data_IF_757987112450
#
_entry.id   IF_757987112450
#
_cell.length_a   1.000
_cell.length_b   1.000
_cell.length_c   1.000
_cell.angle_alpha   90.00
_cell.angle_beta   90.00
_cell.angle_gamma   90.00
#
_symmetry.space_group_name_H-M   'P 1'
#
loop_
_entity.id
_entity.type
_entity.pdbx_description
1 polymer ?
#
# COMPACT_ATOMS: atom_id res chain seq x y z
N UNK A 1 -13.31 -0.98 -0.59
CA UNK A 1 -11.82 -1.05 -0.92
C UNK A 1 -10.99 -1.21 -0.10
N UNK A 2 -10.44 -1.76 0.66
CA UNK A 2 -9.22 -1.43 1.81
C UNK A 2 -8.07 -1.82 0.79
N UNK A 3 -7.09 -0.87 1.35
CA UNK A 3 -5.68 -1.12 0.80
C UNK A 3 -4.96 -0.83 2.50
N UNK A 4 -3.99 -1.45 2.85
CA UNK A 4 -3.25 -1.71 3.88
C UNK A 4 -1.96 -2.50 3.59
N UNK A 5 -1.04 -2.12 4.53
CA UNK A 5 0.12 -3.07 4.72
C UNK A 5 0.87 -3.35 5.96
N UNK A 6 1.36 -4.52 5.71
CA UNK A 6 1.92 -5.57 7.14
C UNK A 6 2.75 -4.53 7.78
N UNK A 7 2.94 -4.25 8.74
CA UNK A 7 3.78 -3.01 9.43
C UNK A 7 4.96 -3.74 10.24
N UNK A 8 6.13 -3.84 9.80
CA UNK A 8 7.24 -4.10 11.02
C UNK A 8 7.51 -5.89 10.94
N UNK A 9 6.71 -6.44 9.66
CA UNK A 9 6.93 -8.11 9.93
C UNK A 9 7.87 -8.34 9.91
N UNK A 10 9.41 -8.00 9.26
CA UNK A 10 10.69 -8.48 9.17
C UNK A 10 11.03 -8.27 10.51
N UNK A 11 10.88 -7.75 11.17
CA UNK A 11 11.13 -7.41 12.88
C UNK A 11 10.71 -7.92 13.98
N UNK A 12 9.59 -8.45 13.48
CA UNK A 12 8.33 -9.36 14.47
C UNK A 12 8.43 -11.05 13.99
N UNK A 13 9.13 -11.60 12.95
CA UNK A 13 9.38 -12.93 12.93
C UNK A 13 9.91 -13.33 13.68
N UNK A 14 9.17 -14.55 14.63
CA UNK A 14 10.04 -15.01 15.70
C UNK A 14 10.17 -16.49 14.97
N UNK A 15 11.74 -16.24 15.37
CA UNK A 15 12.73 -17.80 14.47
C UNK A 15 11.88 -19.07 14.54
N UNK A 16 12.25 -19.08 16.07
CA UNK A 16 11.73 -20.30 16.34
C UNK A 16 9.89 -21.02 16.00
N UNK A 17 9.02 -20.10 15.88
CA UNK A 17 7.98 -20.65 14.95
C UNK A 17 8.14 -20.56 13.45
N UNK A 18 9.05 -19.97 12.86
CA UNK A 18 9.60 -19.77 11.64
C UNK A 18 10.10 -20.91 11.29
N UNK A 19 10.71 -21.70 12.12
CA UNK A 19 11.40 -23.02 11.97
C UNK A 19 10.37 -24.65 11.50
N UNK A 20 9.34 -24.35 12.93
CA UNK A 20 8.47 -25.19 12.53
C UNK A 20 7.07 -25.02 11.44
N UNK A 21 7.27 -23.78 11.13
CA UNK A 21 6.51 -23.40 9.74
C UNK A 21 7.26 -23.70 8.63
N UNK A 22 8.84 -23.90 8.41
CA UNK A 22 9.58 -24.26 7.43
C UNK A 22 9.35 -25.54 6.93
N UNK A 23 9.43 -26.62 8.32
CA UNK A 23 9.77 -27.58 8.15
C UNK A 23 8.51 -28.55 7.81
N UNK A 24 7.36 -27.88 7.38
CA UNK A 24 5.73 -28.52 6.59
C UNK A 24 6.01 -27.88 5.34
N UNK A 25 7.23 -27.67 4.81
CA UNK A 25 7.37 -27.58 3.57
C UNK A 25 8.59 -28.17 2.61
N UNK A 26 9.44 -27.98 3.90
CA UNK A 26 11.01 -27.91 3.49
C UNK A 26 11.22 -29.03 4.12
N UNK A 27 12.45 -29.85 3.68
CA UNK A 27 13.20 -30.73 4.71
C UNK A 27 14.00 -29.91 5.90
N UNK A 28 13.89 -31.11 6.87
CA UNK A 28 14.26 -30.25 7.96
C UNK A 28 15.22 -29.82 7.94
N UNK A 29 16.38 -30.32 7.31
CA UNK A 29 18.33 -29.88 7.24
C UNK A 29 17.78 -28.56 6.76
N UNK A 30 17.16 -28.53 5.43
CA UNK A 30 17.05 -26.99 4.73
C UNK A 30 16.24 -26.04 5.86
N UNK A 31 15.47 -26.42 6.51
CA UNK A 31 14.59 -25.37 7.38
C UNK A 31 15.04 -24.56 8.75
N UNK A 32 16.39 -25.95 9.04
CA UNK A 32 17.22 -25.62 10.09
C UNK A 32 18.06 -24.70 9.62
N UNK A 33 18.85 -24.94 8.60
CA UNK A 33 19.68 -24.29 7.77
C UNK A 33 19.00 -22.68 7.59
N UNK A 34 18.03 -22.94 6.99
CA UNK A 34 17.75 -20.65 6.91
C UNK A 34 17.05 -20.62 8.34
N UNK A 35 16.77 -20.68 9.11
CA UNK A 35 16.38 -20.59 10.43
C UNK A 35 18.11 -19.93 10.92
N UNK A 36 18.54 -20.80 11.23
CA UNK A 36 19.96 -20.42 11.41
C UNK A 36 21.10 -19.46 11.19
N UNK A 37 20.25 -19.32 9.79
CA UNK A 37 21.12 -18.12 8.95
C UNK A 37 20.33 -17.13 8.78
N UNK A 38 19.45 -16.91 9.78
CA UNK A 38 18.74 -15.31 10.24
C UNK A 38 19.26 -14.95 11.13
N UNK A 39 20.18 -16.01 12.30
CA UNK A 39 20.44 -15.46 13.27
C UNK A 39 21.83 -15.04 13.32
N UNK A 40 22.04 -14.47 12.84
CA UNK A 40 23.59 -13.71 12.58
C UNK A 40 23.93 -12.60 13.27
N UNK A 41 24.99 -11.70 14.03
CA UNK A 41 25.56 -10.58 14.51
C UNK A 41 25.78 -9.71 13.64
N UNK A 42 24.89 -8.62 13.30
CA UNK A 42 24.85 -7.62 12.15
C UNK A 42 26.06 -6.65 12.93
N UNK A 43 27.25 -6.40 12.12
CA UNK A 43 28.10 -5.27 12.54
C UNK A 43 27.99 -4.15 11.63
N UNK A 44 27.58 -2.94 12.34
CA UNK A 44 28.13 -1.46 11.66
C UNK A 44 29.32 -0.27 12.56
N UNK A 45 30.32 -0.27 12.18
CA UNK A 45 32.05 0.07 12.55
C UNK A 45 31.71 -1.00 13.89
N UNK A 46 31.50 -0.30 15.18
CA UNK A 46 32.03 -0.73 16.25
C UNK A 46 30.57 -0.85 17.39
N UNK A 47 29.72 -0.96 16.01
CA UNK A 47 28.62 -1.25 16.85
C UNK A 47 27.67 -3.15 16.47
N UNK A 48 27.44 -3.79 17.11
CA UNK A 48 27.15 -5.27 17.12
C UNK A 48 25.92 -5.62 17.52
N UNK A 49 25.06 -5.95 16.70
CA UNK A 49 23.26 -6.72 17.35
C UNK A 49 22.98 -7.63 16.42
N UNK A 50 22.44 -8.94 17.23
CA UNK A 50 21.74 -9.62 16.31
C UNK A 50 20.21 -9.24 16.18
N UNK A 51 20.51 -8.92 15.25
CA UNK A 51 18.54 -9.12 15.02
C UNK A 51 17.77 -9.95 14.13
N UNK A 52 16.45 -10.01 13.99
CA UNK A 52 15.76 -10.65 13.66
C UNK A 52 15.77 -10.95 12.07
N UNK A 53 14.75 -11.55 11.28
CA UNK A 53 14.93 -12.01 9.78
C UNK A 53 15.64 -10.99 8.82
N UNK A 54 16.83 -11.24 8.07
CA UNK A 54 17.78 -10.56 7.76
C UNK A 54 17.39 -10.69 5.89
N UNK A 55 17.08 -8.80 5.86
CA UNK A 55 16.17 -9.12 4.18
C UNK A 55 17.21 -9.45 2.81
N UNK A 56 18.65 -9.10 3.36
CA UNK A 56 19.55 -9.48 2.39
C UNK A 56 20.09 -10.54 2.09
N UNK A 57 19.39 -11.64 2.88
CA UNK A 57 19.76 -13.13 2.31
C UNK A 57 19.25 -13.42 1.07
N UNK A 58 19.47 -14.28 0.29
CA UNK A 58 19.13 -14.68 -1.10
C UNK A 58 18.08 -15.40 -0.72
N UNK A 59 17.57 -16.11 -0.18
CA UNK A 59 16.14 -17.17 0.16
C UNK A 59 15.44 -15.89 0.78
N UNK A 60 15.74 -14.57 1.30
CA UNK A 60 14.58 -13.84 2.20
C UNK A 60 13.64 -13.70 1.49
N UNK A 61 13.47 -13.68 0.18
CA UNK A 61 12.24 -13.17 -0.43
C UNK A 61 11.19 -14.64 -0.18
N UNK A 62 11.20 -15.53 -0.61
CA UNK A 62 11.06 -17.21 -0.09
C UNK A 62 10.47 -17.07 1.34
N UNK A 63 11.30 -16.34 2.29
CA UNK A 63 10.99 -17.06 3.44
C UNK A 63 9.65 -15.93 3.71
N UNK A 64 10.19 -14.58 3.62
CA UNK A 64 8.52 -13.23 3.79
C UNK A 64 7.40 -13.61 2.73
N UNK A 65 7.31 -14.45 1.78
CA UNK A 65 6.28 -14.70 0.76
C UNK A 65 5.60 -15.87 1.61
N UNK A 66 6.22 -17.11 2.12
CA UNK A 66 5.77 -18.12 2.49
C UNK A 66 4.79 -17.69 4.03
N UNK A 67 5.87 -16.61 4.82
CA UNK A 67 5.60 -16.17 6.26
C UNK A 67 4.05 -15.41 6.43
N UNK A 68 4.42 -14.65 4.99
CA UNK A 68 3.09 -13.90 4.68
C UNK A 68 1.58 -14.78 3.97
N UNK A 69 1.79 -15.82 3.28
CA UNK A 69 0.96 -16.51 3.17
C UNK A 69 -0.04 -16.97 4.05
N UNK A 70 0.50 -17.56 5.62
CA UNK A 70 0.14 -18.15 6.51
C UNK A 70 -0.79 -17.24 7.17
N UNK A 71 -0.05 -15.59 7.33
CA UNK A 71 -1.09 -14.66 7.33
C UNK A 71 -2.27 -14.28 6.57
N UNK A 72 -1.76 -14.14 5.53
CA UNK A 72 -3.26 -14.35 4.58
C UNK A 72 -4.55 -15.23 4.83
N UNK A 73 -4.14 -16.28 5.33
CA UNK A 73 -4.84 -17.36 5.72
C UNK A 73 -5.38 -17.47 6.92
N UNK A 74 -4.74 -16.30 7.95
CA UNK A 74 -5.14 -15.98 9.42
C UNK A 74 -6.81 -14.77 9.17
N UNK A 75 -5.78 -14.15 7.74
CA UNK A 75 -7.28 -12.93 7.67
C UNK A 75 -8.82 -13.47 6.78
N UNK A 76 -8.95 -14.66 5.85
CA UNK A 76 -9.57 -14.88 5.36
C UNK A 76 -10.35 -16.07 5.81
N UNK A 77 -9.79 -17.03 6.79
CA UNK A 77 -10.03 -17.99 7.36
C UNK A 77 -10.10 -19.30 6.00
N UNK A 78 -9.93 -20.61 6.54
CA UNK A 78 -9.85 -21.56 5.28
C UNK A 78 -10.51 -22.18 4.48
N UNK A 79 -11.91 -21.52 4.81
CA UNK A 79 -12.81 -22.01 3.55
C UNK A 79 -12.82 -21.05 2.30
N UNK A 80 -12.88 -19.40 2.49
CA UNK A 80 -12.67 -18.38 2.13
C UNK A 80 -11.46 -18.29 0.81
N UNK A 81 -9.93 -18.55 1.81
CA UNK A 81 -8.97 -18.81 0.77
C UNK A 81 -8.85 -20.29 -0.18
N UNK A 82 -9.43 -21.21 0.48
CA UNK A 82 -9.94 -22.39 -0.53
C UNK A 82 -10.92 -22.28 -1.81
N UNK A 83 -11.79 -21.57 -1.20
CA UNK A 83 -12.39 -21.20 -2.61
C UNK A 83 -12.10 -20.26 -3.78
N UNK A 84 -11.25 -19.09 -3.22
CA UNK A 84 -10.50 -18.45 -4.22
C UNK A 84 -9.12 -18.97 -4.96
N UNK A 85 -8.84 -20.06 -4.19
CA UNK A 85 -7.35 -20.48 -4.57
C UNK A 85 -7.90 -22.07 -5.51
N UNK A 86 -9.01 -22.43 -5.13
CA UNK A 86 -9.91 -23.23 -5.98
C UNK A 86 -9.43 -24.94 -5.42
N UNK A 87 -9.75 -25.89 -6.41
CA UNK A 87 -9.26 -27.15 -6.04
C UNK A 87 -7.95 -27.31 -6.13
N UNK A 88 -7.34 -28.22 -5.64
CA UNK A 88 -5.94 -28.29 -6.42
C UNK A 88 -5.44 -29.19 -7.28
N UNK A 89 -6.80 -29.92 -7.87
CA UNK A 89 -6.63 -30.52 -8.82
C UNK A 89 -6.57 -29.51 -10.67
N UNK A 90 -7.34 -28.36 -9.95
CA UNK A 90 -7.79 -27.17 -11.19
C UNK A 90 -7.45 -25.69 -10.52
N UNK A 91 -6.65 -25.50 -10.20
CA UNK A 91 -6.73 -23.78 -8.97
C UNK A 91 -7.02 -23.20 -10.01
N UNK A 92 -7.97 -21.88 -9.44
CA UNK A 92 -8.30 -20.97 -10.06
C UNK A 92 -7.20 -20.36 -10.81
N UNK A 93 -7.21 -18.50 -11.85
CA UNK A 93 -6.43 -17.75 -12.37
C UNK A 93 -6.61 -16.87 -11.33
N UNK A 94 -5.88 -16.05 -11.38
CA UNK A 94 -5.87 -14.77 -10.28
C UNK A 94 -7.02 -13.99 -10.61
N UNK A 95 -8.09 -13.57 -9.22
CA UNK A 95 -9.42 -12.98 -9.53
C UNK A 95 -10.42 -13.60 -10.14
N UNK A 96 -10.59 -15.14 -10.64
CA UNK A 96 -11.49 -15.89 -11.12
C UNK A 96 -11.63 -17.05 -9.95
N UNK A 97 -13.45 -17.29 -9.93
CA UNK A 97 -13.96 -18.38 -9.12
C UNK A 97 -14.37 -19.05 -10.11
N UNK A 98 -14.72 -20.49 -9.76
CA UNK A 98 -15.15 -21.57 -10.16
C UNK A 98 -16.79 -21.12 -10.54
N UNK A 99 -17.49 -20.70 -9.64
CA UNK A 99 -19.05 -19.78 -10.10
C UNK A 99 -19.32 -19.17 -9.30
N UNK A 100 -20.04 -18.17 -10.01
CA UNK A 100 -21.21 -16.96 -9.56
C UNK A 100 -21.63 -16.99 -7.90
N UNK A 101 -21.97 -18.18 -7.36
CA UNK A 101 -22.69 -19.01 -6.68
C UNK A 101 -21.49 -18.64 -5.15
N UNK A 102 -19.87 -19.04 -6.01
CA UNK A 102 -19.06 -19.32 -4.70
C UNK A 102 -18.19 -17.87 -4.65
N UNK A 103 -18.30 -17.02 -5.61
CA UNK A 103 -18.30 -15.62 -5.55
C UNK A 103 -19.20 -14.86 -4.58
N UNK A 104 -20.41 -15.29 -4.70
CA UNK A 104 -21.30 -14.70 -4.23
C UNK A 104 -21.70 -15.14 -2.02
N UNK A 105 -21.05 -16.23 -1.88
CA UNK A 105 -20.95 -16.75 -0.54
C UNK A 105 -20.35 -15.45 0.44
N UNK A 106 -19.34 -15.22 0.06
CA UNK A 106 -18.82 -14.46 0.96
C UNK A 106 -18.28 -12.98 1.00
N UNK A 107 -18.65 -11.50 1.96
CA UNK A 107 -17.94 -10.28 1.67
C UNK A 107 -16.65 -9.73 1.08
N UNK A 108 -15.85 -10.91 1.35
CA UNK A 108 -14.72 -10.76 0.47
C UNK A 108 -14.59 -11.23 -0.84
N UNK A 109 -14.58 -10.43 -1.70
CA UNK A 109 -14.74 -10.71 -3.19
C UNK A 109 -13.27 -11.18 -4.02
N UNK A 110 -12.42 -10.21 -3.92
CA UNK A 110 -10.93 -10.01 -4.43
C UNK A 110 -9.60 -9.76 -3.62
N UNK A 111 -8.95 -10.60 -3.67
CA UNK A 111 -7.60 -10.39 -3.11
C UNK A 111 -6.18 -10.38 -3.50
N UNK A 112 -5.49 -9.30 -3.49
CA UNK A 112 -4.25 -9.39 -3.88
C UNK A 112 -2.77 -8.57 -2.77
N UNK A 113 -2.15 -9.47 -2.71
CA UNK A 113 -1.20 -8.82 -2.05
C UNK A 113 0.37 -8.62 -2.94
N UNK A 114 0.57 -7.36 -2.84
CA UNK A 114 2.12 -7.35 -3.51
C UNK A 114 3.16 -7.09 -2.20
N UNK A 115 4.01 -7.88 -2.50
CA UNK A 115 4.93 -7.94 -1.16
C UNK A 115 4.05 -8.13 0.01
N UNK A 116 4.17 -6.52 0.51
CA UNK A 116 3.62 -5.98 1.77
C UNK A 116 2.55 -5.65 2.15
N UNK A 117 2.17 -4.94 0.63
CA UNK A 117 0.99 -4.45 0.62
C UNK A 117 -0.53 -5.12 0.20
N UNK A 118 -1.42 -4.60 0.81
CA UNK A 118 -2.68 -5.72 0.42
C UNK A 118 -3.75 -4.73 0.55
N UNK A 119 -4.49 -5.59 -0.89
CA UNK A 119 -5.78 -5.19 -1.35
C UNK A 119 -6.94 -5.92 -1.44
N UNK A 120 -7.85 -5.31 -0.48
CA UNK A 120 -9.18 -6.59 -0.25
C UNK A 120 -10.22 -5.33 -0.89
N UNK A 121 -11.68 -6.39 -1.88
CA UNK A 121 -12.32 -5.93 -1.97
C UNK A 121 -13.52 -6.54 -1.91
N UNK A 122 -13.98 -5.42 -0.68
CA UNK A 122 -15.27 -6.05 -0.06
C UNK A 122 -16.56 -5.98 -1.23
N UNK A 123 -17.75 -6.74 -1.25
CA UNK A 123 -18.87 -6.60 -1.23
C UNK A 123 -20.03 -6.76 0.00
N UNK A 124 -20.37 -5.92 0.48
CA UNK A 124 -21.59 -6.32 1.47
C UNK A 124 -22.90 -6.29 0.83
N UNK A 125 -23.80 -7.30 1.81
CA UNK A 125 -24.86 -6.24 1.49
C UNK A 125 -25.63 -5.62 2.34
N UNK A 126 -26.90 -5.01 2.74
CA UNK A 126 -27.30 -4.23 3.23
C UNK A 126 -27.76 -4.08 4.72
N UNK A 127 -27.70 -5.94 4.82
CA UNK A 127 -28.02 -6.04 6.04
C UNK A 127 -26.33 -6.03 6.83
N UNK A 128 -25.35 -7.13 6.16
CA UNK A 128 -24.24 -7.29 6.38
C UNK A 128 -23.51 -5.86 6.82
N UNK A 129 -23.53 -5.42 6.27
CA UNK A 129 -22.70 -3.76 6.51
C UNK A 129 -23.19 -2.81 7.45
N UNK A 130 -24.64 -3.03 8.19
CA UNK A 130 -25.36 -2.33 9.36
C UNK A 130 -24.97 -3.25 10.46
N UNK A 131 -24.67 -4.63 10.23
CA UNK A 131 -24.49 -5.59 11.42
C UNK A 131 -23.02 -5.31 12.31
N UNK A 132 -22.11 -5.12 10.98
CA UNK A 132 -20.18 -4.57 10.80
C UNK A 132 -20.27 -3.78 11.53
N UNK A 133 -21.30 -2.11 11.29
CA UNK A 133 -20.63 -1.35 11.89
C UNK A 133 -21.92 -1.39 13.33
N UNK A 134 -22.63 -1.87 13.40
CA UNK A 134 -23.18 -1.84 14.83
C UNK A 134 -22.38 -2.72 15.52
N UNK A 135 -21.26 -3.88 15.04
CA UNK A 135 -20.51 -4.37 15.94
C UNK A 135 -19.28 -3.51 16.33
N UNK A 136 -18.86 -2.94 15.68
CA UNK A 136 -17.67 -1.56 16.00
C UNK A 136 -18.13 -0.73 16.50
N UNK A 137 -19.71 -0.05 16.37
CA UNK A 137 -19.52 0.80 17.67
C UNK A 137 -20.44 1.31 19.10
N UNK A 138 -20.53 -1.02 18.85
CA UNK A 138 -20.52 -1.31 20.63
C UNK A 138 -19.15 -1.41 21.28
N UNK A 139 -18.19 -1.53 20.36
CA UNK A 139 -17.10 -1.69 21.18
C UNK A 139 -16.26 -0.22 20.78
N UNK A 140 -16.35 0.70 19.95
CA UNK A 140 -15.91 1.87 19.95
C UNK A 140 -17.49 3.15 19.57
N UNK A 141 -17.74 3.50 20.52
CA UNK A 141 -18.96 4.36 20.61
C UNK A 141 -18.24 5.67 20.06
N UNK A 142 -19.10 6.18 19.16
CA UNK A 142 -18.60 7.26 18.75
C UNK A 142 -19.91 8.58 19.01
N UNK A 143 -20.12 9.25 19.85
CA UNK A 143 -21.02 10.23 20.58
C UNK A 143 -21.36 11.28 19.82
N UNK A 144 -19.69 11.70 18.93
CA UNK A 144 -19.79 13.52 18.13
C UNK A 144 -19.30 12.79 17.40
N UNK A 145 -19.46 12.17 16.58
CA UNK A 145 -19.07 11.89 14.73
C UNK A 145 -17.53 12.10 14.81
N UNK A 146 -16.86 11.71 15.61
CA UNK A 146 -15.19 12.22 15.58
C UNK A 146 -14.60 11.60 14.53
N UNK A 147 -15.32 9.88 13.86
CA UNK A 147 -14.67 9.09 13.64
C UNK A 147 -14.68 9.59 11.59
N UNK A 148 -15.52 10.75 11.91
CA UNK A 148 -15.24 11.73 10.23
C UNK A 148 -13.85 12.16 10.18
N UNK A 149 -13.13 12.59 11.05
CA UNK A 149 -11.77 12.88 11.67
C UNK A 149 -10.56 11.99 11.90
N UNK A 150 -9.62 12.16 11.06
CA UNK A 150 -9.02 11.75 10.72
C UNK A 150 -8.83 10.45 9.22
N UNK A 151 -9.99 10.59 9.19
CA UNK A 151 -10.19 9.66 8.00
C UNK A 151 -9.28 9.45 6.64
N UNK A 152 -8.64 9.22 6.16
CA UNK A 152 -7.84 9.41 4.98
C UNK A 152 -8.35 9.35 3.36
N UNK A 153 -7.66 10.70 2.90
CA UNK A 153 -8.42 10.61 1.52
C UNK A 153 -7.55 11.21 0.56
N UNK A 154 -7.96 10.51 -0.78
CA UNK A 154 -6.82 10.95 -1.42
C UNK A 154 -6.40 12.38 -2.00
N UNK A 155 -5.63 12.98 -1.75
CA UNK A 155 -5.43 14.13 -2.21
C UNK A 155 -5.13 14.56 -3.64
N UNK A 156 -4.49 13.53 -4.63
CA UNK A 156 -4.54 13.76 -5.93
C UNK A 156 -5.31 14.06 -7.17
N UNK A 157 -6.84 13.48 -6.59
CA UNK A 157 -8.28 13.86 -7.11
C UNK A 157 -8.85 15.38 -6.99
N UNK A 158 -9.55 15.89 -7.71
CA UNK A 158 -10.28 16.75 -7.51
C UNK A 158 -11.68 17.04 -6.37
N UNK A 159 -11.68 17.78 -5.49
CA UNK A 159 -13.06 17.49 -4.42
C UNK A 159 -13.93 16.74 -4.68
N UNK A 160 -14.56 17.10 -5.85
CA UNK A 160 -15.87 16.25 -6.38
C UNK A 160 -16.03 14.64 -6.99
N UNK A 161 -14.72 14.53 -6.92
CA UNK A 161 -14.15 13.23 -7.55
C UNK A 161 -13.48 12.18 -6.48
N UNK A 162 -13.04 12.62 -5.42
CA UNK A 162 -12.83 12.16 -4.10
C UNK A 162 -13.95 11.05 -2.99
N UNK A 163 -14.17 10.52 -2.33
CA UNK A 163 -14.51 9.80 -1.48
C UNK A 163 -15.23 11.07 -0.43
N UNK A 164 -16.73 10.86 -0.82
CA UNK A 164 -17.67 12.02 0.04
C UNK A 164 -17.56 10.94 1.68
N UNK A 165 -17.25 12.27 2.53
CA UNK A 165 -17.05 11.44 4.05
C UNK A 165 -18.51 11.48 4.60
N UNK A 166 -19.31 10.63 4.28
CA UNK A 166 -21.05 10.39 5.02
C UNK A 166 -20.49 9.81 5.96
N UNK A 167 -21.05 10.05 6.72
CA UNK A 167 -21.46 8.88 8.15
C UNK A 167 -21.04 7.26 8.26
N UNK A 168 -22.32 6.79 6.97
CA UNK A 168 -22.58 5.60 7.26
C UNK A 168 -21.28 4.86 6.90
N UNK A 169 -20.68 5.47 5.57
CA UNK A 169 -19.70 4.89 4.48
C UNK A 169 -18.26 4.88 5.48
N UNK A 170 -18.13 5.95 6.13
CA UNK A 170 -17.02 6.65 7.14
C UNK A 170 -17.24 5.03 8.16
N UNK A 171 -18.25 5.38 8.72
CA UNK A 171 -17.98 4.73 9.95
C UNK A 171 -17.61 2.29 9.37
N UNK A 172 -18.25 2.45 7.77
CA UNK A 172 -18.36 0.96 7.36
C UNK A 172 -16.74 0.95 7.34
N UNK A 173 -16.20 1.86 6.56
CA UNK A 173 -14.39 1.74 6.45
C UNK A 173 -14.03 1.94 7.36
N UNK A 174 -13.99 1.92 8.69
CA UNK A 174 -13.36 1.93 9.68
C UNK A 174 -13.94 0.72 10.45
N UNK A 175 -14.94 0.13 10.36
CA UNK A 175 -15.53 -1.29 10.86
C UNK A 175 -14.82 -2.50 9.88
N UNK A 176 -14.61 -1.91 8.36
CA UNK A 176 -13.80 -2.67 7.86
C UNK A 176 -12.46 -3.17 7.92
N UNK A 177 -11.78 -2.25 8.89
CA UNK A 177 -9.96 -2.08 8.73
C UNK A 177 -10.31 -2.93 10.24
N UNK A 178 -11.83 -2.59 11.24
CA UNK A 178 -11.05 -2.92 12.58
C UNK A 178 -11.37 -4.52 12.47
N UNK A 179 -12.53 -4.98 11.69
CA UNK A 179 -12.64 -6.22 11.88
C UNK A 179 -11.55 -6.93 11.01
N UNK A 180 -10.59 -6.47 10.28
CA UNK A 180 -9.16 -6.73 9.28
C UNK A 180 -7.96 -7.23 10.56
N UNK A 181 -8.38 -6.02 11.22
CA UNK A 181 -7.02 -5.79 12.25
C UNK A 181 -7.34 -7.06 13.11
N UNK A 182 -8.68 -7.32 13.78
CA UNK A 182 -8.82 -8.16 14.78
C UNK A 182 -8.43 -9.71 14.32
N UNK A 183 -8.40 -9.97 13.36
CA UNK A 183 -8.11 -11.46 12.30
C UNK A 183 -6.70 -11.74 12.61
N UNK A 184 -6.16 -10.47 12.91
CA UNK A 184 -4.51 -10.57 13.24
C UNK A 184 -4.00 -10.70 14.36
N UNK A 185 -3.20 -11.71 14.75
CA UNK A 185 -2.11 -11.37 16.43
C UNK A 185 -1.43 -10.14 16.28
N UNK A 186 -1.51 -9.61 17.66
CA UNK A 186 -1.09 -9.16 18.26
C UNK A 186 0.36 -8.57 17.74
N UNK A 187 0.81 -10.05 17.27
CA UNK A 187 2.64 -9.52 16.80
C UNK A 187 2.72 -9.35 15.13
N UNK A 188 1.69 -9.10 14.33
CA UNK A 188 1.48 -8.40 13.43
C UNK A 188 0.70 -7.23 12.96
N UNK A 189 1.37 -6.13 13.10
CA UNK A 189 0.52 -4.86 12.84
C UNK A 189 -0.29 -4.72 12.16
N UNK A 190 -1.36 -3.07 11.62
CA UNK A 190 -1.59 -3.23 10.70
C UNK A 190 -1.99 -1.52 11.29
N UNK A 191 -1.72 -0.43 10.99
CA UNK A 191 -2.13 1.15 11.27
C UNK A 191 -3.28 1.44 10.34
N UNK A 192 -3.40 2.56 10.51
CA UNK A 192 -4.60 2.96 9.92
C UNK A 192 -4.00 4.28 9.19
N UNK A 193 -2.62 5.07 9.98
CA UNK A 193 -2.06 6.45 9.05
C UNK A 193 -1.26 5.38 7.51
N UNK A 194 -0.97 4.40 7.41
CA UNK A 194 -0.68 4.08 6.21
C UNK A 194 -1.82 3.46 5.85
N UNK A 195 -2.92 2.83 5.92
CA UNK A 195 -3.81 2.17 5.17
C UNK A 195 -4.96 3.56 4.73
N UNK A 196 -5.38 2.96 3.39
CA UNK A 196 -6.89 3.79 3.29
C UNK A 196 -7.68 2.55 2.58
N UNK A 197 -9.11 3.24 2.95
CA UNK A 197 -10.43 2.50 2.47
C UNK A 197 -10.97 3.14 2.02
N UNK A 198 -11.58 3.23 0.44
CA UNK A 198 -12.33 3.43 -0.22
C UNK A 198 -13.95 3.02 -0.02
N UNK A 199 -14.54 3.31 0.26
CA UNK A 199 -16.57 2.80 0.42
C UNK A 199 -17.17 3.53 -0.92
N UNK A 200 -17.33 2.24 -2.17
CA UNK A 200 -18.57 2.98 -2.82
C UNK A 200 -19.82 2.72 -2.78
N UNK A 201 -20.72 3.42 -2.46
CA UNK A 201 -21.90 3.82 -1.68
C UNK A 201 -22.97 4.14 -2.70
N UNK A 202 -24.52 4.64 -2.61
CA UNK A 202 -24.88 5.44 -3.05
C UNK A 202 -24.81 6.56 -3.18
N UNK A 203 -24.15 7.48 -2.08
CA UNK A 203 -23.40 8.82 -2.12
C UNK A 203 -22.32 9.07 -2.90
N UNK A 204 -21.10 7.57 -2.77
CA UNK A 204 -19.65 7.63 -3.31
C UNK A 204 -20.52 6.80 -5.09
N UNK A 205 -19.71 7.64 -5.69
CA UNK A 205 -20.28 7.15 -7.47
C UNK A 205 -18.72 6.95 -7.62
N UNK A 206 -17.27 7.14 -7.24
CA UNK A 206 -16.14 6.31 -7.29
C UNK A 206 -15.49 5.41 -6.25
N UNK A 207 -15.02 4.66 -6.43
CA UNK A 207 -14.00 3.86 -5.87
C UNK A 207 -12.43 4.11 -6.29
N UNK A 208 -12.03 4.34 -5.07
CA UNK A 208 -10.14 4.72 -5.35
C UNK A 208 -9.53 3.86 -4.33
N UNK A 209 -8.46 3.79 -5.06
CA UNK A 209 -7.31 2.50 -4.89
C UNK A 209 -5.71 3.25 -5.42
N UNK A 210 -4.97 2.41 -4.60
CA UNK A 210 -3.66 2.91 -5.24
C UNK A 210 -3.40 1.54 -5.43
N UNK A 211 -2.32 0.70 -6.45
CA UNK A 211 -1.40 -0.23 -6.84
C UNK A 211 -0.26 -0.14 -7.53
N UNK A 212 0.76 -0.68 -7.16
CA UNK A 212 1.75 -0.46 -7.73
C UNK A 212 2.86 1.12 -7.88
N UNK A 213 1.93 2.13 -7.30
CA UNK A 213 2.41 3.40 -7.14
C UNK A 213 1.64 4.26 -8.42
N UNK A 214 0.01 3.09 -8.87
CA UNK A 214 -0.51 3.95 -9.50
C UNK A 214 -1.98 4.22 -9.08
N UNK A 215 -2.44 5.26 -8.94
CA UNK A 215 -3.63 5.90 -8.24
C UNK A 215 -4.56 5.77 -9.00
N UNK A 216 -5.81 4.80 -9.01
CA UNK A 216 -6.90 4.15 -10.16
C UNK A 216 -8.00 4.80 -9.40
N UNK A 217 -8.85 5.54 -10.59
CA UNK A 217 -10.07 5.87 -9.93
C UNK A 217 -11.28 5.03 -11.00
N UNK A 218 -12.29 4.16 -10.56
CA UNK A 218 -13.13 3.42 -11.18
C UNK A 218 -14.75 4.43 -10.76
N UNK A 219 -14.56 4.90 -12.38
CA UNK A 219 -16.25 5.51 -12.35
C UNK A 219 -17.00 4.43 -13.44
N UNK A 220 -17.98 3.77 -12.92
CA UNK A 220 -19.10 3.13 -13.77
C UNK A 220 -20.26 3.75 -14.44
N UNK A 221 -20.26 3.40 -15.85
CA UNK A 221 -20.86 4.40 -16.73
C UNK A 221 -22.32 4.84 -16.39
N UNK A 222 -23.00 3.96 -15.30
CA UNK A 222 -24.43 3.89 -15.11
C UNK A 222 -24.61 4.93 -14.21
N UNK A 223 -23.48 5.99 -13.43
CA UNK A 223 -23.27 6.62 -12.85
C UNK A 223 -22.91 7.95 -12.80
N UNK A 224 -22.63 8.29 -14.68
CA UNK A 224 -21.99 8.95 -15.16
C UNK A 224 -23.11 10.40 -15.09
N UNK A 225 -22.70 11.29 -14.94
CA UNK A 225 -23.72 12.53 -15.53
C UNK A 225 -23.87 12.64 -16.58
N UNK A 226 -22.38 12.51 -17.36
CA UNK A 226 -23.17 12.71 -18.61
C UNK A 226 -22.72 11.64 -20.05
N UNK A 227 -23.25 11.09 -20.22
CA UNK A 227 -23.50 10.08 -21.36
C UNK A 227 -22.03 9.73 -22.69
N UNK A 228 -21.44 10.88 -22.34
CA UNK A 228 -20.35 10.56 -23.52
C UNK A 228 -19.23 10.99 -22.55
N UNK A 229 -18.13 8.82 -23.07
CA UNK A 229 -16.79 8.91 -22.81
C UNK A 229 -16.00 9.81 -22.86
N UNK A 230 -15.55 10.57 -22.12
CA UNK A 230 -13.87 11.31 -22.27
C UNK A 230 -12.78 9.90 -22.43
N UNK A 231 -12.69 10.63 -23.93
CA UNK A 231 -11.52 9.58 -25.00
C UNK A 231 -10.36 10.53 -24.21
N UNK A 232 -9.87 10.27 -23.34
CA UNK A 232 -8.65 11.02 -23.35
C UNK A 232 -7.09 9.81 -23.03
N UNK A 233 -6.02 10.32 -22.56
CA UNK A 233 -4.51 9.07 -23.48
C UNK A 233 -4.62 8.88 -21.76
N UNK A 234 -5.28 9.04 -20.65
CA UNK A 234 -5.24 8.61 -19.41
C UNK A 234 -6.11 7.76 -18.83
N UNK A 235 -7.13 7.31 -19.51
CA UNK A 235 -8.33 6.88 -19.27
C UNK A 235 -8.08 5.08 -19.71
N UNK A 236 -8.62 4.12 -19.18
CA UNK A 236 -8.64 3.04 -19.51
C UNK A 236 -10.54 2.68 -19.51
N UNK A 237 -11.03 2.36 -20.18
CA UNK A 237 -12.26 1.65 -20.91
C UNK A 237 -12.11 0.20 -20.37
N UNK A 238 -12.45 0.01 -19.09
CA UNK A 238 -13.32 -1.23 -18.77
C UNK A 238 -14.37 -1.82 -19.20
N UNK A 239 -14.15 -3.07 -19.83
CA UNK A 239 -15.37 -4.05 -20.72
C UNK A 239 -15.22 -4.95 -19.87
N UNK A 240 -16.69 -5.32 -19.33
CA UNK A 240 -17.21 -6.20 -19.32
C UNK A 240 -16.85 -8.17 -20.53
N UNK A 241 -16.36 -9.09 -19.41
CA UNK A 241 -16.14 -9.87 -20.27
C UNK A 241 -17.27 -10.73 -21.04
N UNK A 242 -18.60 -10.70 -20.57
CA UNK A 242 -19.61 -11.62 -21.18
C UNK A 242 -20.38 -10.63 -21.86
N UNK A 243 -21.17 -9.58 -21.48
CA UNK A 243 -22.11 -8.62 -22.54
C UNK A 243 -20.58 -7.69 -23.32
N UNK A 244 -19.26 -7.93 -23.28
CA UNK A 244 -18.42 -6.91 -24.43
C UNK A 244 -18.54 -5.66 -24.46
N UNK A 245 -19.46 -4.97 -23.49
CA UNK A 245 -19.89 -3.51 -23.56
C UNK A 245 -19.03 -3.14 -22.38
N UNK A 246 -18.52 -1.36 -22.64
CA UNK A 246 -17.62 -0.72 -21.67
C UNK A 246 -18.72 -0.67 -20.69
N UNK A 247 -18.06 -0.93 -19.57
CA UNK A 247 -19.40 -0.68 -18.56
C UNK A 247 -18.42 0.43 -17.21
N UNK A 248 -17.42 0.76 -17.52
CA UNK A 248 -16.80 1.77 -16.37
C UNK A 248 -15.44 2.42 -17.16
N UNK A 249 -14.88 3.13 -16.62
CA UNK A 249 -14.05 3.75 -16.96
C UNK A 249 -13.07 3.76 -15.63
N UNK A 250 -11.84 3.92 -15.92
CA UNK A 250 -10.71 3.78 -14.93
C UNK A 250 -9.64 4.90 -15.19
N UNK A 251 -9.63 5.95 -13.98
CA UNK A 251 -8.55 6.82 -14.37
C UNK A 251 -7.71 6.32 -13.82
N UNK A 252 -6.23 6.75 -14.08
CA UNK A 252 -4.91 7.15 -13.86
C UNK A 252 -4.14 8.59 -13.02
N UNK A 253 -3.53 8.19 -11.95
CA UNK A 253 -2.89 9.56 -12.02
C UNK A 253 -1.13 8.64 -11.09
N UNK A 254 -0.29 9.13 -11.18
CA UNK A 254 0.67 8.94 -10.50
C UNK A 254 1.16 9.33 -9.55
N UNK A 255 1.35 8.35 -8.60
CA UNK A 255 1.79 8.58 -7.42
C UNK A 255 3.59 8.60 -6.89
N UNK A 256 4.05 8.07 -7.84
CA UNK A 256 5.41 7.75 -7.66
C UNK A 256 6.76 8.74 -8.19
N UNK A 257 6.03 10.30 -8.37
CA UNK A 257 6.50 11.19 -9.06
C UNK A 257 7.23 11.70 -8.07
N UNK A 258 7.51 11.70 -6.86
CA UNK A 258 8.17 11.90 -5.85
C UNK A 258 9.64 11.39 -5.82
N UNK A 259 9.38 9.56 -6.19
CA UNK A 259 10.46 9.07 -5.89
C UNK A 259 11.46 9.03 -7.23
N UNK A 260 10.84 9.39 -8.49
CA UNK A 260 11.68 10.10 -9.74
C UNK A 260 12.23 11.05 -9.68
N UNK A 261 11.64 12.27 -8.93
CA UNK A 261 12.65 13.39 -8.25
C UNK A 261 13.84 13.19 -7.34
N UNK A 262 13.29 12.26 -6.64
CA UNK A 262 14.76 11.98 -5.12
C UNK A 262 15.43 10.97 -6.47
N UNK A 263 15.31 10.16 -7.37
CA UNK A 263 16.35 9.87 -7.75
C UNK A 263 17.61 10.51 -9.14
N UNK A 264 16.54 11.63 -9.37
CA UNK A 264 17.08 12.43 -10.69
C UNK A 264 17.94 13.72 -9.33
N UNK A 265 17.46 13.87 -8.31
CA UNK A 265 18.42 14.12 -7.12
C UNK A 265 19.39 13.89 -6.82
N UNK A 266 19.49 12.20 -6.80
CA UNK A 266 20.88 11.94 -6.62
C UNK A 266 21.83 11.02 -7.61
N UNK A 267 21.50 11.31 -9.00
CA UNK A 267 22.17 11.26 -10.18
C UNK A 267 22.81 12.50 -10.58
N UNK A 268 21.95 13.92 -10.28
CA UNK A 268 22.40 14.98 -10.29
C UNK A 268 23.78 15.49 -9.07
N UNK A 269 23.45 14.91 -8.23
CA UNK A 269 24.42 14.75 -6.80
C UNK A 269 25.70 14.21 -6.79
N UNK A 270 25.41 12.68 -8.23
CA UNK A 270 26.22 12.06 -8.03
C UNK A 270 27.42 12.69 -9.33
N UNK A 271 26.50 13.15 -10.17
CA UNK A 271 27.47 13.89 -11.14
C UNK A 271 28.30 15.41 -10.85
N UNK A 272 27.44 16.15 -9.94
CA UNK A 272 28.44 17.41 -9.28
C UNK A 272 29.49 16.28 -8.40
N UNK A 273 29.34 15.30 -7.87
CA UNK A 273 30.38 14.27 -6.95
C UNK A 273 31.67 14.52 -7.73
N UNK A 274 31.73 13.68 -9.14
CA UNK A 274 32.35 13.25 -10.42
C UNK A 274 32.94 14.38 -10.48
N UNK A 275 32.28 15.44 -11.01
CA UNK A 275 32.91 16.81 -11.19
C UNK A 275 34.06 17.18 -10.62
N UNK A 276 33.47 17.29 -9.15
CA UNK A 276 34.47 17.80 -8.00
C UNK A 276 35.78 16.88 -7.94
N UNK A 277 35.60 15.53 -8.03
CA UNK A 277 36.84 14.34 -8.00
C UNK A 277 37.17 14.74 -9.46
N UNK A 278 36.94 14.99 -10.90
CA UNK A 278 37.48 15.58 -11.93
C UNK A 278 38.52 16.76 -11.53
N UNK A 279 37.75 17.18 -11.05
CA UNK A 279 38.64 18.92 -10.76
C UNK A 279 39.90 18.77 -9.74
N UNK A 280 39.36 17.59 -8.58
CA UNK A 280 39.92 17.55 -7.89
C UNK A 280 41.95 16.29 -8.21
N UNK A 281 41.40 16.10 -9.67
CA UNK A 281 42.85 15.74 -10.07
C UNK A 281 43.30 16.59 -11.20
N UNK A 282 42.90 16.96 -11.36
CA UNK A 282 43.32 18.52 -12.61
C UNK A 282 44.03 19.28 -12.06
N UNK A 283 44.74 19.09 -10.72
CA UNK A 283 45.69 20.08 -10.16
C UNK A 283 46.94 20.10 -11.13
N UNK A 284 46.17 21.17 -12.27
CA UNK A 284 47.70 21.50 -13.22
C UNK A 284 47.00 22.37 -14.73
N UNK A 285 46.61 23.39 -14.76
CA UNK A 285 46.51 23.82 -15.52
C UNK A 285 45.49 25.71 -14.99
N UNK A 286 45.81 26.49 -15.98
CA UNK A 286 46.09 28.27 -15.80
C UNK A 286 44.57 28.69 -15.77
N UNK A 287 44.80 29.63 -15.12
CA UNK A 287 43.19 30.26 -15.17
C UNK A 287 42.21 30.62 -15.86
N UNK A 288 41.13 30.11 -15.69
CA UNK A 288 39.81 30.42 -16.17
C UNK A 288 39.06 31.59 -15.59
N UNK A 289 38.26 32.48 -16.41
CA UNK A 289 38.04 33.59 -15.52
C UNK A 289 36.52 33.64 -14.92
N UNK A 290 36.49 34.13 -13.86
CA UNK A 290 35.38 33.42 -13.14
C UNK A 290 34.05 34.14 -13.09
N UNK A 291 33.46 34.06 -14.74
CA UNK A 291 32.42 33.94 -15.00
C UNK A 291 31.15 32.75 -15.18
N UNK A 292 31.43 32.08 -14.92
CA UNK A 292 30.72 30.59 -15.11
C UNK A 292 30.60 29.89 -13.81
N UNK A 293 30.42 30.48 -12.39
CA UNK A 293 29.57 29.84 -11.24
C UNK A 293 28.08 30.46 -10.87
N UNK A 294 27.35 29.17 -11.11
CA UNK A 294 25.66 29.89 -10.75
C UNK A 294 25.74 30.84 -9.35
N UNK A 295 25.03 31.99 -9.55
CA UNK A 295 24.77 32.42 -8.24
C UNK A 295 23.72 31.92 -7.37
N UNK A 296 24.32 31.19 -6.62
CA UNK A 296 22.95 30.29 -5.77
C UNK A 296 22.56 31.47 -4.64
N UNK A 297 21.52 32.24 -4.74
CA UNK A 297 20.73 33.38 -3.98
C UNK A 297 19.90 32.55 -3.22
N UNK A 298 20.76 32.18 -1.58
CA UNK A 298 19.78 31.99 -0.71
C UNK A 298 19.79 33.38 0.29
N UNK A 299 18.02 33.73 0.27
CA UNK A 299 17.74 34.79 1.20
C UNK A 299 16.73 34.10 2.05
N UNK A 300 17.25 34.16 3.63
CA UNK A 300 16.59 33.88 4.30
C UNK A 300 16.95 33.84 5.70
N UNK A 301 17.18 35.52 6.31
CA UNK A 301 17.20 35.06 7.89
C UNK A 301 16.79 36.86 8.41
N UNK A 302 15.76 37.21 8.99
CA UNK A 302 16.31 38.37 9.38
C UNK A 302 16.63 38.78 10.87
N UNK A 303 17.05 39.90 11.17
CA UNK A 303 17.11 40.66 12.62
C UNK A 303 17.07 42.02 12.80
N UNK A 304 16.23 42.08 13.55
CA UNK A 304 16.12 43.60 14.14
C UNK A 304 16.33 44.68 13.89
N UNK A 305 15.03 45.65 14.20
CA UNK A 305 14.98 47.25 13.99
C UNK A 305 16.10 48.28 15.05
N UNK A 306 15.79 49.37 14.13
CA UNK A 306 16.35 50.71 15.06
C UNK A 306 15.23 51.65 14.36
N UNK A 307 14.49 52.42 14.87
CA UNK A 307 14.30 54.24 14.26
C UNK A 307 15.38 54.56 14.27
N UNK A 308 15.23 55.91 13.10
CA UNK A 308 14.91 57.31 13.55
C UNK A 308 14.91 57.83 11.83
N UNK A 309 14.03 58.81 11.96
CA UNK A 309 13.53 60.34 11.30
C UNK A 309 14.45 60.18 10.09
N UNK A 310 12.84 60.90 8.94
CA UNK A 310 12.56 61.99 8.87
C UNK A 310 11.75 61.59 7.35
#
# INVERSE_FOLDING_TARGET
MMETRYEKMYEKIILTLLNRLLRLIVDHNIADYMTAKNDVVINYKDMNHTNGTIRGLQFASFITQYYRLVMDLLVFGLMCASEMAGPHQMPNAFLQFQDTTTEGTHPIRLYSRYVDKIHIYFRFSAEEARDLIQCYLTEHPDPNNENIVGYNNKKCWPRDSRMRLMKHDVNLGRAVFWYIKNCLPRSVTIEWDGSFVSVYSKDNPNLLFNICGFECRILPNCRTTHEEFTHTDGVWNLQNEVTKERTAQCFLCDDSMNKFHYRVRHTNGLGLYHIYKDCQQVEHCPDWPDDLLPRCHCQHTGVTGHADEM
#
